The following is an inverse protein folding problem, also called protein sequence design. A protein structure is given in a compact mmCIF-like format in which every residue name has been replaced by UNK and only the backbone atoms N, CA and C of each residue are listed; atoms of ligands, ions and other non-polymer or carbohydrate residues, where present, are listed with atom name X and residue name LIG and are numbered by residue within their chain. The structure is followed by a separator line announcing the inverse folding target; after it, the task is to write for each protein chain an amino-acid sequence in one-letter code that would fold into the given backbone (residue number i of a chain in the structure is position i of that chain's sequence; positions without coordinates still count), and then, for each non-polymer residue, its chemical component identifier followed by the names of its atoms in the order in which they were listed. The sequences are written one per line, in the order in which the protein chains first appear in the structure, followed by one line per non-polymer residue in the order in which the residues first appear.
data_IF_730319448804
#
_entry.id   IF_730319448804
#
_cell.length_a   1.000
_cell.length_b   1.000
_cell.length_c   1.000
_cell.angle_alpha   90.00
_cell.angle_beta   90.00
_cell.angle_gamma   90.00
#
_symmetry.space_group_name_H-M   'P 1'
#
loop_
_entity.id
_entity.type
_entity.pdbx_description
1 polymer ?
#
# COMPACT_ATOMS: atom_id res chain seq x y z
N UNK A 1 -30.49 2.37 4.10
CA UNK A 1 -30.05 0.49 5.00
C UNK A 1 -28.44 1.40 5.60
N UNK A 2 -28.44 0.75 7.03
CA UNK A 2 -27.32 1.30 7.53
C UNK A 2 -26.45 -0.06 7.35
N UNK A 3 -24.98 0.12 7.25
CA UNK A 3 -23.95 -0.75 6.95
C UNK A 3 -23.50 -1.29 8.39
N UNK A 4 -23.44 -2.28 8.46
CA UNK A 4 -23.30 -3.19 9.72
C UNK A 4 -21.33 -3.03 9.90
N UNK A 5 -20.80 -2.58 11.16
CA UNK A 5 -19.52 -2.29 11.48
C UNK A 5 -18.60 -3.56 10.47
N UNK A 6 -17.78 -2.94 9.86
CA UNK A 6 -16.83 -3.84 8.94
C UNK A 6 -15.03 -3.09 9.50
N UNK A 7 -14.54 -4.51 9.90
CA UNK A 7 -13.07 -3.47 10.15
C UNK A 7 -12.46 -4.84 10.13
N UNK A 8 -11.24 -4.92 9.23
CA UNK A 8 -10.23 -6.09 8.98
C UNK A 8 -8.84 -5.96 9.64
N UNK A 9 -8.50 -6.45 9.79
CA UNK A 9 -6.66 -6.96 10.76
C UNK A 9 -6.22 -6.79 9.57
N UNK A 10 -4.72 -5.73 9.84
CA UNK A 10 -3.62 -5.91 8.73
C UNK A 10 -2.88 -7.24 8.75
N UNK A 11 -3.30 -8.42 8.17
CA UNK A 11 -2.22 -9.43 7.96
C UNK A 11 -3.14 -10.57 8.87
N UNK A 12 -2.56 -11.65 8.44
CA UNK A 12 -1.05 -12.24 7.27
C UNK A 12 -1.49 -11.68 6.11
N UNK A 13 -0.61 -11.24 5.30
CA UNK A 13 -0.62 -10.62 4.19
C UNK A 13 0.75 -10.47 3.68
N UNK A 14 0.86 -10.07 2.55
CA UNK A 14 2.47 -10.07 1.82
C UNK A 14 2.86 -8.64 1.53
N UNK A 15 4.10 -8.59 1.17
CA UNK A 15 4.57 -7.36 0.28
C UNK A 15 5.71 -8.03 -0.20
N UNK A 16 5.53 -7.89 -1.34
CA UNK A 16 6.92 -8.03 -2.73
C UNK A 16 7.47 -7.33 -3.27
N UNK A 17 8.56 -6.83 -3.30
CA UNK A 17 9.07 -5.79 -3.98
C UNK A 17 10.16 -6.08 -5.34
N UNK A 18 9.70 -5.41 -6.50
CA UNK A 18 10.71 -6.13 -7.63
C UNK A 18 9.92 -6.97 -8.77
N UNK A 19 10.23 -7.41 -9.69
CA UNK A 19 9.58 -8.59 -10.78
C UNK A 19 9.16 -9.71 -9.83
N UNK A 20 8.38 -10.37 -10.84
CA UNK A 20 7.88 -11.94 -10.06
C UNK A 20 9.48 -12.78 -10.47
N UNK A 21 9.77 -13.44 -9.09
CA UNK A 21 10.94 -13.91 -9.21
C UNK A 21 12.55 -13.33 -8.89
N UNK A 22 12.60 -12.27 -9.13
CA UNK A 22 14.38 -11.57 -9.28
C UNK A 22 13.70 -10.35 -8.19
N UNK A 23 12.55 -10.54 -7.65
CA UNK A 23 12.15 -8.93 -6.56
C UNK A 23 12.82 -9.87 -5.01
N UNK A 24 11.94 -9.14 -4.27
CA UNK A 24 12.35 -9.84 -2.69
C UNK A 24 10.84 -9.78 -2.06
N UNK A 25 10.68 -10.85 -0.95
CA UNK A 25 9.54 -10.62 -0.43
C UNK A 25 10.22 -10.58 1.12
N UNK A 26 9.48 -9.50 1.78
CA UNK A 26 9.95 -9.17 2.74
C UNK A 26 9.01 -9.43 3.87
N UNK A 27 8.27 -10.02 3.46
CA UNK A 27 6.37 -9.90 4.01
C UNK A 27 6.62 -10.37 5.88
N UNK A 28 7.70 -11.41 5.89
CA UNK A 28 7.75 -11.80 7.55
C UNK A 28 8.61 -10.90 8.14
N UNK A 29 9.48 -9.98 7.41
CA UNK A 29 10.21 -8.89 8.02
C UNK A 29 9.61 -7.66 8.85
N UNK A 30 8.11 -7.31 8.11
CA UNK A 30 7.84 -5.88 8.20
C UNK A 30 6.83 -6.22 9.65
N UNK A 31 7.05 -5.19 10.23
CA UNK A 31 6.12 -4.94 11.56
C UNK A 31 4.74 -4.26 11.67
N UNK A 32 5.18 -3.17 10.54
CA UNK A 32 4.20 -2.04 10.04
C UNK A 32 4.15 -2.14 8.96
N UNK A 33 2.82 -2.00 7.81
CA UNK A 33 3.52 -1.67 6.15
C UNK A 33 1.62 -0.77 5.80
N UNK A 34 2.33 0.43 5.46
CA UNK A 34 1.06 1.05 4.95
C UNK A 34 1.53 1.92 3.70
N UNK A 35 0.21 2.41 2.99
CA UNK A 35 0.21 2.76 2.00
C UNK A 35 0.15 4.75 2.64
N UNK A 36 0.73 5.41 2.80
CA UNK A 36 0.36 6.93 2.57
C UNK A 36 0.25 7.70 1.53
N UNK A 37 -0.97 8.64 2.18
CA UNK A 37 -1.20 9.48 0.49
C UNK A 37 -1.43 10.96 1.28
N UNK A 38 -0.60 11.91 0.61
CA UNK A 38 -0.57 13.15 0.52
C UNK A 38 -1.03 13.84 -0.32
N UNK A 39 -1.73 15.13 -0.13
CA UNK A 39 -2.78 15.86 -0.99
C UNK A 39 -2.17 17.40 -0.91
N UNK A 40 -1.54 17.75 -2.08
CA UNK A 40 -0.80 18.65 -2.68
C UNK A 40 -1.86 19.74 -2.91
N UNK A 41 -2.20 20.65 -3.05
CA UNK A 41 -3.75 21.31 -3.22
C UNK A 41 -2.78 22.82 -3.70
N UNK A 42 -2.93 23.35 -4.58
CA UNK A 42 -2.56 24.56 -5.27
C UNK A 42 -3.76 25.47 -5.23
N UNK A 43 -3.28 27.26 -4.63
CA UNK A 43 -4.26 27.76 -4.24
C UNK A 43 -5.21 28.21 -5.19
N UNK A 44 -6.31 28.87 -4.62
CA UNK A 44 -7.29 28.99 -5.85
C UNK A 44 -7.06 30.59 -6.04
N UNK A 45 -6.80 30.90 -7.67
CA UNK A 45 -6.79 32.18 -8.36
C UNK A 45 -7.94 33.16 -8.10
N UNK A 46 -7.74 34.36 -7.56
CA UNK A 46 -9.11 35.11 -7.81
C UNK A 46 -8.67 35.59 -9.27
N UNK A 47 -9.88 35.88 -10.67
CA UNK A 47 -9.90 36.46 -10.80
C UNK A 47 -11.11 37.67 -11.68
N UNK A 48 -10.09 38.90 -12.73
CA UNK A 48 -10.87 40.15 -12.58
C UNK A 48 -12.50 40.07 -12.64
N UNK A 49 -13.24 38.75 -13.13
CA UNK A 49 -15.00 39.04 -13.27
C UNK A 49 -15.30 38.91 -11.60
N UNK A 50 -14.74 38.88 -10.42
CA UNK A 50 -15.05 38.44 -9.58
C UNK A 50 -14.80 36.81 -9.19
N UNK A 51 -14.96 36.00 -9.99
CA UNK A 51 -14.77 34.58 -9.54
C UNK A 51 -13.56 34.40 -9.01
N UNK A 52 -13.89 32.83 -8.61
CA UNK A 52 -12.30 31.81 -8.57
C UNK A 52 -12.02 31.17 -8.88
N UNK A 53 -10.90 30.96 -9.50
CA UNK A 53 -10.57 29.40 -10.48
C UNK A 53 -9.89 28.84 -9.20
N UNK A 54 -10.49 27.34 -8.86
CA UNK A 54 -9.70 26.65 -8.48
C UNK A 54 -8.78 26.10 -8.13
N UNK A 55 -7.73 25.95 -7.42
CA UNK A 55 -6.53 25.18 -7.92
C UNK A 55 -6.55 23.63 -8.29
N UNK A 56 -5.76 23.08 -8.49
CA UNK A 56 -5.81 21.48 -8.71
C UNK A 56 -4.99 20.86 -7.89
N UNK A 57 -5.60 19.79 -7.16
CA UNK A 57 -5.16 18.73 -6.63
C UNK A 57 -4.43 17.58 -6.88
N UNK A 58 -2.99 17.62 -5.81
CA UNK A 58 -2.35 16.51 -6.46
C UNK A 58 -1.82 15.59 -5.14
N UNK A 59 -2.25 14.37 -5.63
CA UNK A 59 -2.33 13.34 -4.59
C UNK A 59 -1.07 12.37 -4.72
N UNK A 60 -0.30 11.82 -4.02
CA UNK A 60 1.19 11.39 -3.55
C UNK A 60 1.13 10.12 -2.96
N UNK A 61 1.15 9.10 -3.11
CA UNK A 61 1.48 7.98 -2.31
C UNK A 61 2.74 7.53 -2.04
N UNK A 62 2.87 6.76 -1.07
CA UNK A 62 4.15 6.50 -0.15
C UNK A 62 4.28 5.09 0.05
N UNK A 63 5.00 3.82 0.07
CA UNK A 63 4.90 3.18 0.86
C UNK A 63 5.49 2.97 1.89
N UNK A 64 4.99 2.83 3.11
CA UNK A 64 5.63 3.08 4.58
C UNK A 64 5.61 1.91 5.01
N UNK A 65 6.31 1.80 6.12
CA UNK A 65 6.09 0.87 7.04
C UNK A 65 7.73 0.40 7.95
N UNK A 66 7.97 -0.57 8.64
CA UNK A 66 8.62 -0.76 9.65
C UNK A 66 9.20 -2.11 9.38
N UNK A 67 10.20 -2.00 9.06
CA UNK A 67 10.84 -3.50 8.70
C UNK A 67 12.20 -3.67 9.69
N UNK A 68 12.53 -5.35 9.93
CA UNK A 68 13.49 -5.91 10.72
C UNK A 68 14.58 -5.78 9.93
N UNK A 69 16.02 -5.50 10.50
CA UNK A 69 16.95 -4.98 9.10
C UNK A 69 17.87 -6.94 9.48
N UNK A 70 17.61 -7.16 7.78
CA UNK A 70 17.73 -8.16 7.96
C UNK A 70 19.24 -8.18 6.68
N UNK A 71 20.56 -8.39 7.75
CA UNK A 71 21.93 -8.19 6.95
C UNK A 71 22.35 -9.50 6.72
N UNK A 72 21.90 -10.43 5.97
CA UNK A 72 22.07 -11.38 5.46
C UNK A 72 22.01 -11.42 4.19
N UNK A 73 22.68 -12.15 3.45
CA UNK A 73 22.88 -11.89 1.54
C UNK A 73 21.10 -12.25 1.08
N UNK A 74 20.92 -11.63 0.49
CA UNK A 74 19.43 -11.38 0.19
C UNK A 74 18.39 -11.11 0.59
N UNK A 75 18.57 -10.32 2.02
CA UNK A 75 18.14 -9.40 2.63
C UNK A 75 17.90 -7.86 1.92
N UNK A 76 16.85 -7.29 2.91
CA UNK A 76 16.29 -6.21 2.62
C UNK A 76 17.31 -5.40 2.38
N UNK A 77 18.42 -5.20 3.25
CA UNK A 77 19.73 -4.32 3.54
C UNK A 77 20.13 -4.61 2.05
N UNK A 78 20.51 -5.77 1.87
CA UNK A 78 21.75 -5.50 0.76
C UNK A 78 20.48 -5.31 -0.80
N UNK A 79 19.71 -6.17 -1.22
CA UNK A 79 18.63 -5.91 -1.86
C UNK A 79 18.39 -4.13 -2.00
N UNK A 80 18.05 -3.49 -0.93
CA UNK A 80 17.56 -2.17 -1.20
C UNK A 80 19.09 -1.48 -1.16
N UNK A 81 19.86 -1.30 -0.99
CA UNK A 81 21.19 -0.69 -1.13
C UNK A 81 21.71 -1.24 -2.78
N UNK A 82 21.70 -2.23 -3.36
CA UNK A 82 22.19 -2.76 -4.50
C UNK A 82 21.15 -2.31 -5.75
N UNK A 83 19.84 -2.35 -5.16
CA UNK A 83 18.61 -1.17 -6.63
C UNK A 83 18.73 0.25 -5.87
N UNK A 84 19.25 0.77 -5.23
CA UNK A 84 19.30 2.46 -4.92
C UNK A 84 18.51 3.35 -5.81
N UNK A 85 17.71 3.79 -5.66
CA UNK A 85 17.00 4.75 -7.40
C UNK A 85 16.76 4.01 -8.27
N UNK A 86 16.06 2.83 -8.08
CA UNK A 86 15.58 1.94 -9.24
C UNK A 86 14.33 1.92 -8.81
N UNK A 87 13.25 2.29 -9.79
CA UNK A 87 12.45 1.65 -9.96
C UNK A 87 11.39 0.43 -10.28
N UNK A 88 11.15 0.12 -9.02
CA UNK A 88 10.29 -1.55 -9.05
C UNK A 88 8.62 -1.32 -8.94
N UNK A 89 8.43 -2.89 -9.55
CA UNK A 89 7.06 -3.14 -9.15
C UNK A 89 6.29 -3.31 -7.93
N UNK A 90 5.61 -3.16 -7.02
CA UNK A 90 5.02 -3.73 -5.84
C UNK A 90 3.53 -4.39 -5.72
N UNK A 91 3.74 -5.40 -4.87
CA UNK A 91 2.28 -6.19 -4.50
C UNK A 91 2.19 -6.26 -3.15
N UNK A 92 1.60 -5.54 -2.29
CA UNK A 92 1.06 -5.63 -0.87
C UNK A 92 0.27 -5.95 -0.74
N UNK A 93 -0.30 -6.89 0.37
CA UNK A 93 -1.57 -7.49 0.44
C UNK A 93 -1.67 -7.35 1.95
N UNK A 94 -2.69 -6.28 2.31
CA UNK A 94 -3.04 -5.76 3.34
C UNK A 94 -3.90 -6.78 4.11
N UNK A 95 -4.54 -7.88 3.50
CA UNK A 95 -5.07 -8.61 4.41
C UNK A 95 -5.75 -9.62 3.38
N UNK A 96 -6.20 -11.23 3.51
CA UNK A 96 -6.77 -12.12 2.40
C UNK A 96 -7.45 -11.56 1.38
N UNK A 97 -7.66 -11.20 -0.05
CA UNK A 97 -9.00 -10.83 -0.64
C UNK A 97 -7.94 -9.16 -1.44
N UNK A 98 -7.43 -8.59 -0.41
CA UNK A 98 -7.16 -7.01 -0.49
C UNK A 98 -5.62 -7.09 -1.28
N UNK A 99 -5.71 -6.13 -2.07
CA UNK A 99 -3.88 -6.37 -3.01
C UNK A 99 -3.97 -4.85 -3.64
N UNK A 100 -3.01 -4.54 -3.62
CA UNK A 100 -2.13 -3.08 -3.91
C UNK A 100 -1.37 -3.36 -4.82
N UNK A 101 -1.00 -3.00 -5.85
CA UNK A 101 -0.18 -2.69 -6.94
C UNK A 101 0.05 -1.53 -7.55
N UNK A 102 1.72 -1.71 -7.34
CA UNK A 102 1.85 -0.01 -8.40
C UNK A 102 3.03 -0.14 -8.39
N UNK A 103 4.31 1.10 -8.58
CA UNK A 103 5.82 0.86 -8.57
C UNK A 103 5.86 2.16 -7.51
N UNK A 104 7.59 1.47 -6.94
CA UNK A 104 7.96 2.19 -6.31
C UNK A 104 9.25 2.92 -6.71
N UNK A 105 10.17 3.93 -6.26
CA UNK A 105 11.15 4.00 -5.80
C UNK A 105 12.19 3.47 -4.93
N UNK A 106 12.82 2.47 -4.74
CA UNK A 106 13.55 1.82 -4.57
C UNK A 106 15.04 3.06 -3.69
N UNK A 107 14.44 3.19 -1.77
CA UNK A 107 15.73 4.18 -1.66
C UNK A 107 16.57 2.74 -0.35
N UNK A 108 17.75 3.03 0.01
CA UNK A 108 18.18 2.52 0.86
C UNK A 108 17.88 2.60 1.84
N UNK A 109 17.42 0.78 2.84
CA UNK A 109 17.21 0.72 4.21
C UNK A 109 18.59 1.11 5.10
N UNK A 110 18.25 1.97 6.12
CA UNK A 110 19.11 2.27 7.19
C UNK A 110 19.73 0.98 7.66
N UNK A 111 20.90 1.19 8.02
CA UNK A 111 21.13 0.44 9.15
C UNK A 111 22.30 0.46 10.06
N UNK A 112 21.67 -0.21 11.20
CA UNK A 112 22.54 0.47 12.69
C UNK A 112 21.23 0.45 13.90
N UNK A 113 21.58 0.74 14.84
CA UNK A 113 20.84 1.06 15.96
C UNK A 113 21.95 0.91 17.19
N UNK A 114 21.11 0.21 18.20
CA UNK A 114 21.37 0.12 19.59
C UNK A 114 22.41 -1.28 19.27
N UNK A 115 23.25 -1.98 20.05
CA UNK A 115 24.32 -3.15 19.96
C UNK A 115 23.15 -4.00 20.99
N UNK A 116 23.76 -5.42 20.38
CA UNK A 116 22.86 -6.46 21.19
C UNK A 116 21.01 -6.41 20.73
N UNK A 117 20.73 -5.70 20.40
CA UNK A 117 19.09 -5.40 19.99
C UNK A 117 19.28 -5.97 18.02
N UNK A 118 17.55 -6.41 18.20
CA UNK A 118 17.31 -6.37 16.99
C UNK A 118 16.59 -5.24 16.89
N UNK A 119 17.39 -4.39 16.06
CA UNK A 119 17.29 -3.19 15.35
C UNK A 119 15.86 -3.22 13.72
N UNK A 120 15.13 -2.17 14.26
CA UNK A 120 14.03 -2.15 12.88
C UNK A 120 14.51 -0.36 12.10
N UNK A 121 14.15 -0.74 10.88
CA UNK A 121 14.06 0.62 10.39
C UNK A 121 12.91 1.17 9.41
N UNK A 122 12.99 2.10 9.21
CA UNK A 122 11.52 2.76 8.82
C UNK A 122 11.69 2.93 7.14
N UNK A 123 10.69 2.57 6.60
CA UNK A 123 10.15 2.59 4.67
C UNK A 123 9.66 3.25 4.53
N UNK A 124 9.82 4.39 3.73
CA UNK A 124 9.09 5.46 3.33
C UNK A 124 9.49 5.47 1.80
N UNK A 125 8.88 4.80 0.92
CA UNK A 125 9.29 4.94 -0.90
C UNK A 125 8.38 5.58 -1.48
N UNK A 126 8.57 6.29 -2.53
CA UNK A 126 7.58 7.18 -2.90
C UNK A 126 7.00 6.14 -4.25
N UNK A 127 6.12 6.79 -4.39
CA UNK A 127 4.98 5.39 -5.45
C UNK A 127 5.45 6.38 -6.58
N UNK A 128 5.45 5.67 -7.73
CA UNK A 128 4.89 6.50 -9.00
C UNK A 128 3.79 6.27 -9.71
N UNK A 129 3.41 6.96 -10.01
CA UNK A 129 1.70 6.91 -10.51
C UNK A 129 0.94 6.73 -9.13
N UNK A 130 -0.25 6.70 -9.30
CA UNK A 130 -1.07 6.11 -8.87
C UNK A 130 -0.92 4.42 -8.41
N UNK A 131 -1.33 4.12 -7.34
CA UNK A 131 -1.16 2.51 -6.81
C UNK A 131 -2.64 1.85 -6.99
N UNK A 132 -2.82 0.61 -7.56
CA UNK A 132 -3.97 0.27 -7.77
C UNK A 132 -4.22 -0.59 -6.80
N UNK A 133 -5.55 -0.29 -6.07
CA UNK A 133 -6.07 -1.25 -4.68
C UNK A 133 -7.07 -2.04 -5.56
N UNK A 134 -7.20 -3.15 -4.98
CA UNK A 134 -8.22 -3.93 -5.48
C UNK A 134 -8.95 -4.54 -4.19
N UNK A 135 -10.15 -4.35 -3.99
CA UNK A 135 -10.52 -4.34 -2.90
C UNK A 135 -11.23 -5.82 -2.15
N UNK A 136 -11.21 -6.45 -1.25
CA UNK A 136 -11.89 -7.53 -0.50
C UNK A 136 -13.18 -7.59 -1.79
N UNK A 137 -13.68 -8.76 -2.17
CA UNK A 137 -14.95 -8.79 -2.50
C UNK A 137 -16.27 -9.08 -1.69
N UNK A 138 -17.06 -8.45 -1.25
CA UNK A 138 -18.42 -8.50 -0.78
C UNK A 138 -19.00 -9.83 -1.15
N UNK A 139 -19.42 -10.71 -0.23
CA UNK A 139 -19.97 -11.46 -0.75
C UNK A 139 -21.46 -11.42 -0.82
N UNK A 140 -22.21 -11.23 -1.83
CA UNK A 140 -23.51 -11.21 -2.15
C UNK A 140 -24.21 -12.17 -1.33
N UNK A 141 -24.12 -13.28 -1.67
CA UNK A 141 -24.80 -14.22 -0.98
C UNK A 141 -24.63 -14.62 0.15
N UNK A 142 -23.83 -13.75 0.77
CA UNK A 142 -24.02 -13.56 2.61
C UNK A 142 -25.07 -12.36 3.13
N UNK A 143 -25.23 -11.64 2.09
CA UNK A 143 -25.71 -10.53 2.36
C UNK A 143 -27.83 -10.80 2.34
N UNK A 144 -27.10 -11.92 2.52
CA UNK A 144 -28.94 -12.05 2.45
C UNK A 144 -29.01 -11.50 0.76
N UNK A 145 -28.35 -11.58 0.53
CA UNK A 145 -28.36 -12.14 0.01
C UNK A 145 -28.63 -11.67 0.07
N UNK A 146 -29.00 -11.98 -0.33
CA UNK A 146 -29.05 -11.96 -0.75
C UNK A 146 -29.16 -12.15 -1.03
N UNK A 147 -29.79 -12.08 -1.51
CA UNK A 147 -29.81 -12.13 -1.80
C UNK A 147 -30.01 -12.06 -2.12
N UNK A 148 -30.42 -11.59 -2.37
CA UNK A 148 -30.85 -11.98 -2.96
C UNK A 148 -31.31 -12.41 -3.05
N UNK A 149 -31.19 -12.66 -3.78
CA UNK A 149 -31.96 -13.05 -4.07
C UNK A 149 -31.78 -13.28 -4.52
N UNK A 150 -32.17 -13.04 -5.05
CA UNK A 150 -32.76 -13.87 -5.50
C UNK A 150 -32.67 -13.87 -5.95
N UNK A 151 -32.71 -14.00 -5.87
CA UNK A 151 -33.15 -14.08 -6.31
C UNK A 151 -33.28 -14.92 -6.01
N UNK A 152 -33.89 -14.79 -6.35
CA UNK A 152 -34.19 -14.93 -6.98
C UNK A 152 -33.72 -14.89 -6.99
N UNK A 153 -34.77 -15.18 -7.24
CA UNK A 153 -34.82 -15.60 -7.30
C UNK A 153 -34.93 -16.06 -7.38
N UNK A 154 -34.87 -16.27 -7.60
CA UNK A 154 -35.89 -16.57 -7.76
C UNK A 154 -36.11 -17.20 -7.76
N UNK A 155 -36.02 -17.54 -8.19
CA UNK A 155 -37.41 -17.74 -7.79
C UNK A 155 -36.93 -17.93 -8.04
N UNK A 156 -36.99 -17.74 -8.19
CA UNK A 156 -37.36 -18.26 -8.32
C UNK A 156 -37.52 -18.62 -7.86
#
# INVERSE_FOLDING_TARGET
MATKHRSQKLGPGELYLGETGSGIDISCQMTEARIQWDNDEDDAVPVLCGDTIPGDDTFTATLAGVVYQDMMAGGIIEWSWDNKGEIVPFRFVPATGAEITGKVKVLPVDLGGEVKKKNTSDIEWPCLDEPVFTAIPVDDGELGDGDLGDGGLGGE
#
